data_IF_858132448954
#
_entry.id   IF_858132448954
#
_cell.length_a   1.000
_cell.length_b   1.000
_cell.length_c   1.000
_cell.angle_alpha   90.00
_cell.angle_beta   90.00
_cell.angle_gamma   90.00
#
_symmetry.space_group_name_H-M   'P 1'
#
loop_
_entity.id
_entity.type
_entity.pdbx_description
1 polymer ?
#
# COMPACT_ATOMS: atom_id res chain seq x y z
N UNK A 1 11.99 -43.32 12.06
CA UNK A 1 10.88 -43.65 12.10
C UNK A 1 10.46 -42.02 12.67
N UNK A 2 9.74 -41.37 11.68
CA UNK A 2 9.79 -39.73 12.21
C UNK A 2 8.04 -39.95 12.02
N UNK A 3 7.59 -39.97 13.40
CA UNK A 3 5.98 -39.71 13.70
C UNK A 3 5.44 -38.86 12.46
N UNK A 4 3.78 -39.27 11.82
CA UNK A 4 3.51 -38.41 10.99
C UNK A 4 3.11 -37.43 11.52
N UNK A 5 3.34 -36.30 11.02
CA UNK A 5 2.98 -35.09 11.97
C UNK A 5 1.76 -34.44 11.30
N UNK A 6 0.73 -34.64 12.75
CA UNK A 6 -0.76 -34.12 12.07
C UNK A 6 -0.55 -32.53 11.67
N UNK A 7 -1.38 -32.32 10.61
CA UNK A 7 -1.45 -30.91 9.97
C UNK A 7 -2.35 -30.18 11.36
N UNK A 8 -1.93 -29.10 11.46
CA UNK A 8 -2.45 -27.86 12.54
C UNK A 8 -3.27 -27.07 12.05
N UNK A 9 -3.59 -27.14 10.64
CA UNK A 9 -4.59 -26.17 9.68
C UNK A 9 -4.16 -26.06 8.40
N UNK A 10 -5.27 -26.38 7.71
CA UNK A 10 -5.20 -25.74 5.96
C UNK A 10 -5.87 -24.65 5.80
N UNK A 11 -4.73 -23.27 5.33
CA UNK A 11 -5.70 -22.09 4.78
C UNK A 11 -5.74 -22.34 3.71
N UNK A 12 -6.84 -21.52 3.03
CA UNK A 12 -6.86 -21.25 1.05
C UNK A 12 -7.45 -19.75 0.96
N UNK A 13 -6.10 -19.17 0.19
CA UNK A 13 -6.00 -18.22 0.19
C UNK A 13 -6.54 -17.70 -1.48
N UNK A 14 -7.35 -16.77 -1.63
CA UNK A 14 -8.59 -16.27 -2.56
C UNK A 14 -8.39 -15.13 -3.20
N UNK A 15 -8.35 -14.91 -4.28
CA UNK A 15 -8.30 -13.16 -4.47
C UNK A 15 -7.54 -12.49 -5.17
N UNK A 16 -7.32 -11.57 -5.63
CA UNK A 16 -5.47 -11.37 -6.14
C UNK A 16 -4.83 -11.79 -6.66
N UNK A 17 -4.08 -11.29 -5.64
CA UNK A 17 -2.52 -11.86 -5.69
C UNK A 17 -2.55 -13.55 -5.95
N UNK A 18 -3.85 -14.28 -5.53
CA UNK A 18 -3.52 -15.55 -5.11
C UNK A 18 -4.47 -16.61 -6.18
N UNK A 19 -4.87 -15.36 -7.12
CA UNK A 19 -5.03 -16.15 -8.24
C UNK A 19 -4.16 -16.69 -9.26
N UNK A 20 -3.06 -16.19 -8.89
CA UNK A 20 -1.78 -17.04 -9.81
C UNK A 20 -1.39 -18.49 -9.25
N UNK A 21 -0.54 -19.15 -9.37
CA UNK A 21 -0.16 -20.40 -9.41
C UNK A 21 1.03 -20.08 -7.83
N UNK A 22 1.47 -20.58 -7.50
CA UNK A 22 2.43 -20.32 -6.23
C UNK A 22 1.82 -19.36 -4.98
N UNK A 23 2.24 -19.60 -4.14
CA UNK A 23 2.45 -18.78 -2.57
C UNK A 23 3.02 -17.65 -3.08
N UNK A 24 2.44 -16.25 -3.17
CA UNK A 24 3.47 -14.78 -2.89
C UNK A 24 4.32 -14.51 -1.50
N UNK A 25 5.87 -15.10 -2.05
CA UNK A 25 6.47 -14.96 -0.64
C UNK A 25 6.31 -13.61 0.57
N UNK A 26 5.56 -12.30 -0.14
CA UNK A 26 5.15 -11.59 0.93
C UNK A 26 3.85 -12.18 1.77
N UNK A 27 3.44 -12.87 1.62
CA UNK A 27 1.65 -13.58 1.70
C UNK A 27 3.01 -14.59 3.48
N UNK A 28 3.91 -14.81 3.77
CA UNK A 28 4.38 -15.56 4.66
C UNK A 28 4.57 -15.06 6.10
N UNK A 29 4.87 -14.00 6.04
CA UNK A 29 4.55 -12.47 7.25
C UNK A 29 3.33 -13.02 7.68
N UNK A 30 2.18 -13.13 6.99
CA UNK A 30 0.69 -12.91 7.96
C UNK A 30 0.90 -14.82 8.55
N UNK A 31 1.64 -15.97 8.22
CA UNK A 31 1.51 -16.78 8.78
C UNK A 31 2.05 -17.10 10.26
N UNK A 32 3.76 -15.88 10.14
CA UNK A 32 4.33 -15.80 11.36
C UNK A 32 2.99 -14.53 12.46
N UNK A 33 2.56 -13.81 11.67
CA UNK A 33 1.26 -12.96 12.67
C UNK A 33 0.48 -14.02 13.27
N UNK A 34 -0.29 -15.10 12.29
CA UNK A 34 -1.06 -16.18 12.94
C UNK A 34 -0.52 -17.06 13.78
N UNK A 35 0.94 -17.37 13.67
CA UNK A 35 1.32 -17.99 15.16
C UNK A 35 1.06 -17.59 16.06
N UNK A 36 2.00 -16.30 16.38
CA UNK A 36 1.53 -14.83 17.23
C UNK A 36 0.49 -14.66 18.12
N UNK A 37 -0.81 -14.73 17.37
CA UNK A 37 -2.23 -14.89 17.78
C UNK A 37 -2.82 -15.99 17.80
N UNK A 38 -2.29 -17.49 17.52
CA UNK A 38 -2.82 -18.87 18.55
C UNK A 38 -1.98 -18.74 19.95
N UNK A 39 -0.79 -18.10 19.89
CA UNK A 39 0.25 -17.91 21.19
C UNK A 39 -0.69 -17.33 22.41
N UNK A 40 -1.07 -16.11 21.67
CA UNK A 40 -1.43 -15.40 23.35
C UNK A 40 -2.96 -15.87 23.02
N UNK A 41 -3.84 -15.99 22.13
CA UNK A 41 -5.38 -17.41 22.88
C UNK A 41 -4.80 -18.47 23.59
N UNK A 42 -3.54 -18.82 23.51
CA UNK A 42 -3.47 -20.06 24.75
C UNK A 42 -3.04 -19.44 25.81
N UNK A 43 -1.95 -18.60 25.50
CA UNK A 43 -1.78 -18.05 27.14
C UNK A 43 -3.11 -17.80 27.86
N UNK A 44 -3.94 -17.09 26.96
CA UNK A 44 -5.42 -16.53 27.28
C UNK A 44 -6.16 -17.66 28.27
N UNK A 45 -6.09 -18.67 27.32
CA UNK A 45 -7.21 -20.06 27.50
C UNK A 45 -6.34 -20.77 28.94
N UNK A 46 -4.88 -20.77 28.73
CA UNK A 46 -4.16 -21.32 30.00
C UNK A 46 -4.40 -20.39 30.96
N UNK A 47 -3.96 -18.73 31.02
CA UNK A 47 -4.52 -18.24 32.81
C UNK A 47 -5.85 -18.42 33.25
N UNK A 48 -7.21 -18.88 32.15
CA UNK A 48 -8.64 -19.16 32.19
C UNK A 48 -8.44 -20.55 33.61
N UNK A 49 -7.98 -21.38 32.83
CA UNK A 49 -7.67 -23.11 33.13
C UNK A 49 -7.17 -23.19 34.71
N UNK A 50 -5.67 -22.33 34.81
CA UNK A 50 -5.06 -21.71 35.95
C UNK A 50 -5.52 -20.90 36.61
N UNK A 51 -6.25 -20.38 37.22
CA UNK A 51 -6.71 -18.97 37.86
C UNK A 51 -6.38 -18.47 38.84
N UNK A 52 -5.11 -19.39 39.21
CA UNK A 52 -3.52 -19.12 40.59
C UNK A 52 -2.27 -18.61 39.99
N UNK A 53 -2.24 -18.71 38.36
CA UNK A 53 -1.70 -18.29 37.98
C UNK A 53 -1.41 -17.19 37.36
N UNK A 54 -0.80 -15.91 37.57
CA UNK A 54 -0.55 -14.73 36.87
C UNK A 54 -0.16 -14.72 35.46
N UNK A 55 0.94 -15.27 35.15
CA UNK A 55 1.70 -15.92 33.50
C UNK A 55 1.46 -17.34 33.37
N UNK A 56 1.64 -17.08 31.97
CA UNK A 56 2.16 -18.64 31.35
C UNK A 56 3.63 -19.26 31.91
N UNK A 57 3.78 -20.27 32.24
CA UNK A 57 5.00 -21.01 32.68
C UNK A 57 6.22 -20.59 31.66
N UNK A 58 7.56 -20.15 32.43
CA UNK A 58 8.12 -20.26 31.14
C UNK A 58 8.39 -21.09 30.24
N UNK A 59 8.85 -21.08 29.02
CA UNK A 59 8.90 -21.53 27.69
C UNK A 59 7.36 -22.36 27.64
N UNK A 60 6.24 -21.75 27.96
CA UNK A 60 5.33 -21.93 27.37
C UNK A 60 5.05 -22.29 25.71
N UNK A 61 5.87 -21.63 25.17
CA UNK A 61 5.78 -20.80 23.72
C UNK A 61 7.49 -22.13 23.19
N UNK A 62 8.00 -22.24 23.65
CA UNK A 62 9.19 -23.00 23.25
C UNK A 62 8.92 -24.54 22.59
N UNK A 63 7.90 -25.08 22.50
CA UNK A 63 7.39 -26.17 21.52
C UNK A 63 6.54 -25.74 20.80
N UNK A 64 5.62 -24.57 20.55
CA UNK A 64 5.05 -24.00 19.17
C UNK A 64 5.73 -23.55 18.16
N UNK A 65 5.74 -24.26 17.00
CA UNK A 65 6.02 -23.45 16.01
C UNK A 65 5.33 -23.72 14.34
N UNK A 66 4.65 -22.82 14.06
CA UNK A 66 4.08 -23.27 12.60
C UNK A 66 5.24 -23.45 11.53
N UNK A 67 5.42 -24.76 11.07
CA UNK A 67 5.96 -25.31 9.96
C UNK A 67 5.10 -25.12 8.46
N UNK A 68 5.15 -24.56 7.42
CA UNK A 68 4.56 -24.43 6.27
C UNK A 68 5.29 -25.51 5.29
N UNK A 69 4.06 -26.76 5.32
CA UNK A 69 5.05 -28.45 4.61
C UNK A 69 4.50 -28.59 3.13
N UNK A 70 3.55 -28.03 3.03
CA UNK A 70 2.98 -27.96 1.45
C UNK A 70 2.49 -27.09 1.13
N UNK A 71 2.25 -26.82 -0.68
CA UNK A 71 1.69 -25.69 -1.07
C UNK A 71 0.63 -26.17 -2.37
N UNK A 72 -0.80 -26.66 -2.08
CA UNK A 72 -1.57 -27.33 -2.56
C UNK A 72 -2.32 -26.30 -4.23
N UNK A 73 -2.76 -27.38 -5.27
CA UNK A 73 -3.02 -26.43 -6.74
C UNK A 73 -4.29 -26.23 -6.19
N UNK A 74 -4.84 -25.35 -7.10
CA UNK A 74 -6.43 -24.52 -6.18
C UNK A 74 -6.15 -23.54 -5.16
N UNK A 75 -6.51 -22.55 -5.56
CA UNK A 75 -6.59 -20.91 -4.64
C UNK A 75 -5.28 -21.16 -3.44
N UNK A 76 -4.27 -21.39 -3.77
CA UNK A 76 -2.91 -21.42 -2.76
C UNK A 76 -2.91 -22.26 -1.59
N UNK A 77 -3.40 -23.18 -0.90
CA UNK A 77 -3.76 -24.15 0.49
C UNK A 77 -2.17 -23.93 0.86
N UNK A 78 -1.40 -23.74 1.77
CA UNK A 78 -0.63 -23.62 2.89
C UNK A 78 -0.98 -24.85 3.56
N UNK A 79 -0.26 -25.21 3.59
CA UNK A 79 -0.87 -26.70 5.11
C UNK A 79 0.41 -26.35 6.26
N UNK A 80 0.09 -26.12 7.49
CA UNK A 80 1.12 -25.80 8.54
C UNK A 80 1.15 -26.97 9.20
N UNK A 81 1.68 -26.95 9.91
CA UNK A 81 2.10 -28.06 10.93
C UNK A 81 2.91 -27.62 12.34
N UNK A 82 2.32 -27.85 13.61
CA UNK A 82 2.81 -27.95 14.75
C UNK A 82 3.69 -28.90 15.13
N UNK A 83 4.95 -29.30 15.25
CA UNK A 83 5.86 -30.58 16.06
C UNK A 83 4.96 -31.30 17.18
N UNK A 84 5.09 -32.43 16.87
CA UNK A 84 4.61 -33.41 17.50
C UNK A 84 5.88 -33.68 18.80
N UNK A 85 5.82 -33.21 20.14
CA UNK A 85 7.00 -33.38 20.63
C UNK A 85 6.60 -34.79 22.31
N UNK A 86 7.64 -35.56 22.37
CA UNK A 86 7.44 -35.81 23.49
C UNK A 86 7.44 -35.19 25.08
N UNK A 87 7.46 -34.07 24.69
CA UNK A 87 7.76 -33.07 25.95
C UNK A 87 6.50 -32.59 26.72
N UNK A 88 5.22 -33.42 25.48
CA UNK A 88 3.71 -32.85 25.25
C UNK A 88 3.48 -33.36 26.82
N UNK A 89 4.19 -34.50 27.58
CA UNK A 89 3.95 -35.03 28.99
C UNK A 89 4.47 -33.93 30.27
N UNK A 90 5.19 -32.53 30.13
CA UNK A 90 5.51 -32.08 30.72
C UNK A 90 4.34 -30.75 31.28
N UNK A 91 3.28 -31.11 30.30
CA UNK A 91 2.27 -29.95 30.61
C UNK A 91 1.48 -31.32 31.63
N UNK A 92 0.94 -31.36 32.10
CA UNK A 92 -0.17 -32.13 32.88
C UNK A 92 -1.35 -32.18 31.49
N UNK A 93 -0.92 -33.50 31.47
CA UNK A 93 -2.11 -33.95 29.93
C UNK A 93 -3.34 -33.21 29.69
N UNK A 94 -3.85 -32.68 30.86
CA UNK A 94 -5.02 -31.43 30.20
C UNK A 94 -5.01 -30.34 29.21
N UNK A 95 -3.68 -29.85 29.46
CA UNK A 95 -3.33 -28.99 28.25
C UNK A 95 -2.72 -29.28 26.68
N UNK A 96 -2.26 -30.06 26.72
CA UNK A 96 -1.41 -31.05 25.12
C UNK A 96 -2.64 -30.57 24.32
N UNK A 97 -3.22 -29.52 24.30
CA UNK A 97 -4.58 -29.56 23.09
C UNK A 97 -4.62 -27.99 23.33
N UNK A 98 -3.69 -27.55 23.73
CA UNK A 98 -3.97 -25.84 24.02
C UNK A 98 -4.45 -25.12 23.31
N UNK A 99 -2.88 -25.10 21.94
CA UNK A 99 -3.02 -24.69 20.82
C UNK A 99 -3.75 -24.99 19.72
N UNK A 100 -4.11 -26.32 19.69
CA UNK A 100 -5.25 -26.46 18.88
C UNK A 100 -6.77 -26.20 19.57
N UNK A 101 -6.98 -25.79 20.81
CA UNK A 101 -7.75 -25.30 21.33
C UNK A 101 -8.19 -24.09 20.54
N UNK A 102 -7.42 -23.45 21.34
CA UNK A 102 -6.76 -21.91 20.80
C UNK A 102 -6.88 -21.14 18.78
N UNK A 103 -6.37 -22.24 18.18
CA UNK A 103 -6.98 -22.70 16.56
C UNK A 103 -8.17 -22.79 16.45
N UNK A 104 -8.81 -23.33 17.32
CA UNK A 104 -10.87 -24.10 17.27
C UNK A 104 -11.11 -22.22 17.56
N UNK A 105 -10.88 -21.90 18.86
CA UNK A 105 -11.42 -20.68 19.26
C UNK A 105 -11.43 -19.69 18.44
N UNK A 106 -10.10 -19.12 17.88
CA UNK A 106 -9.78 -18.06 16.88
C UNK A 106 -11.29 -18.04 15.24
N UNK A 107 -11.27 -19.96 15.05
CA UNK A 107 -11.76 -19.86 14.18
C UNK A 107 -13.77 -19.71 14.52
N UNK A 108 -14.16 -20.20 15.52
CA UNK A 108 -15.12 -19.97 16.20
C UNK A 108 -15.82 -18.68 16.37
N UNK A 109 -14.51 -17.74 16.59
CA UNK A 109 -14.93 -16.19 17.08
C UNK A 109 -14.85 -15.44 15.24
N UNK A 110 -14.15 -15.92 14.49
CA UNK A 110 -14.09 -15.17 12.89
C UNK A 110 -15.62 -15.63 12.67
N UNK A 111 -16.19 -16.54 12.79
CA UNK A 111 -17.43 -17.11 12.80
C UNK A 111 -18.65 -16.49 13.73
N UNK A 112 -18.58 -16.16 14.83
CA UNK A 112 -18.82 -15.53 15.68
C UNK A 112 -19.21 -13.85 14.93
N UNK A 113 -17.73 -13.37 14.30
CA UNK A 113 -17.89 -12.06 13.86
C UNK A 113 -18.77 -12.25 12.93
N UNK A 114 -18.43 -12.91 11.79
CA UNK A 114 -19.21 -12.96 10.44
C UNK A 114 -20.84 -13.03 10.57
N UNK A 115 -21.31 -13.68 11.57
CA UNK A 115 -22.39 -13.82 11.84
C UNK A 115 -23.34 -13.21 12.76
N UNK A 116 -22.84 -12.84 13.63
CA UNK A 116 -23.46 -11.60 14.62
C UNK A 116 -22.88 -9.86 15.05
N UNK A 117 -21.19 -10.05 14.26
CA UNK A 117 -20.71 -8.55 14.44
C UNK A 117 -20.20 -8.53 15.59
N UNK A 118 -20.06 -9.92 16.75
CA UNK A 118 -19.28 -10.14 17.92
C UNK A 118 -18.58 -11.02 18.18
N UNK A 119 -17.24 -10.40 19.03
CA UNK A 119 -16.38 -11.21 19.48
C UNK A 119 -17.12 -12.19 20.48
N UNK A 120 -16.90 -13.36 20.58
CA UNK A 120 -17.50 -13.93 22.30
C UNK A 120 -16.61 -14.15 23.51
N UNK A 121 -17.48 -13.67 24.48
CA UNK A 121 -17.02 -13.54 25.99
C UNK A 121 -15.65 -14.73 26.62
N UNK A 122 -15.80 -16.03 25.22
CA UNK A 122 -15.36 -16.90 25.50
C UNK A 122 -13.36 -16.37 24.81
N UNK A 123 -13.45 -15.41 23.92
CA UNK A 123 -11.95 -15.04 23.19
C UNK A 123 -11.32 -14.08 24.34
N UNK A 124 -9.88 -14.88 24.62
CA UNK A 124 -9.36 -14.14 25.69
C UNK A 124 -8.76 -12.16 25.19
N UNK A 125 -9.03 -11.25 25.93
CA UNK A 125 -9.44 -9.63 25.50
C UNK A 125 -7.88 -9.02 25.48
N UNK A 126 -6.43 -10.10 26.16
CA UNK A 126 -5.06 -9.72 25.77
C UNK A 126 -5.29 -10.10 24.59
N UNK A 127 -5.48 -11.14 23.51
CA UNK A 127 -5.25 -11.85 22.10
C UNK A 127 -5.86 -10.38 21.34
N UNK A 128 -6.82 -9.44 21.60
CA UNK A 128 -7.81 -8.74 20.87
C UNK A 128 -6.45 -8.21 19.58
N UNK A 129 -5.38 -7.70 20.17
CA UNK A 129 -4.29 -6.61 19.88
C UNK A 129 -3.47 -7.36 18.50
N UNK A 130 -3.22 -8.62 19.03
CA UNK A 130 -3.00 -9.57 17.86
C UNK A 130 -3.62 -9.98 16.54
N UNK A 131 -4.95 -9.43 17.12
CA UNK A 131 -5.87 -10.06 15.93
C UNK A 131 -6.48 -9.30 15.48
N UNK A 132 -6.46 -8.12 15.91
CA UNK A 132 -6.73 -6.68 14.69
C UNK A 132 -5.06 -6.77 14.04
N UNK A 133 -4.06 -7.44 14.23
CA UNK A 133 -2.72 -6.81 13.55
C UNK A 133 -3.03 -8.06 12.68
N UNK A 134 -3.55 -9.49 12.50
CA UNK A 134 -3.54 -10.22 11.63
C UNK A 134 -3.96 -9.83 10.08
N UNK A 135 -3.84 -10.28 9.13
CA UNK A 135 -4.55 -9.91 8.00
C UNK A 135 -4.01 -8.42 7.41
N UNK A 136 -3.24 -7.78 7.77
CA UNK A 136 -3.30 -6.06 7.93
C UNK A 136 -1.91 -6.31 6.28
N UNK A 137 -1.32 -7.14 5.86
CA UNK A 137 -1.03 -7.14 4.31
C UNK A 137 -2.74 -7.54 3.13
N UNK A 138 -3.70 -8.30 4.09
CA UNK A 138 -4.55 -8.54 2.66
C UNK A 138 -5.30 -7.28 2.38
N UNK A 139 -5.33 -7.41 0.93
CA UNK A 139 -6.11 -6.70 -0.07
C UNK A 139 -7.68 -7.10 -0.29
N UNK A 140 -8.52 -5.56 -0.61
CA UNK A 140 -9.89 -5.50 -0.13
C UNK A 140 -10.40 -6.63 -1.02
N UNK A 141 -10.09 -7.10 -2.39
CA UNK A 141 -10.26 -8.29 -3.10
C UNK A 141 -9.78 -9.86 -2.55
N UNK A 142 -9.37 -10.12 -1.42
CA UNK A 142 -8.41 -10.96 -1.06
C UNK A 142 -9.18 -11.73 0.10
N UNK A 143 -9.24 -13.15 0.56
CA UNK A 143 -9.79 -13.50 1.31
C UNK A 143 -8.90 -14.80 1.86
N UNK A 144 -8.84 -15.17 3.28
CA UNK A 144 -7.99 -16.20 3.90
C UNK A 144 -9.39 -17.04 4.82
N UNK A 145 -9.90 -18.81 4.08
CA UNK A 145 -10.62 -19.53 4.49
C UNK A 145 -9.66 -20.28 5.06
N UNK A 146 -10.22 -20.42 6.68
CA UNK A 146 -9.42 -21.64 6.89
C UNK A 146 -10.14 -23.05 7.34
N UNK A 147 -9.52 -24.35 7.14
CA UNK A 147 -9.66 -25.48 7.11
C UNK A 147 -11.32 -25.57 6.20
N UNK A 148 -11.01 -25.29 5.11
CA UNK A 148 -12.39 -25.25 3.99
C UNK A 148 -12.80 -26.91 4.07
N UNK A 149 -14.21 -26.73 4.10
CA UNK A 149 -15.10 -27.71 4.30
C UNK A 149 -14.86 -29.08 5.40
N UNK A 150 -14.14 -28.36 6.26
CA UNK A 150 -14.43 -28.64 7.69
C UNK A 150 -15.46 -28.14 8.51
N UNK A 151 -16.60 -28.87 9.43
CA UNK A 151 -17.02 -28.06 10.41
C UNK A 151 -16.51 -26.74 11.24
N UNK A 152 -15.22 -26.65 11.58
CA UNK A 152 -14.27 -25.81 11.95
C UNK A 152 -13.67 -24.16 10.77
N UNK A 153 -14.55 -24.43 9.53
CA UNK A 153 -14.78 -23.57 8.87
C UNK A 153 -14.73 -21.98 9.05
N UNK A 154 -13.64 -21.65 8.58
CA UNK A 154 -14.13 -19.92 9.17
C UNK A 154 -13.40 -19.35 7.51
N UNK A 155 -14.18 -17.79 7.37
CA UNK A 155 -13.78 -16.90 6.23
C UNK A 155 -13.27 -15.74 6.99
N UNK A 156 -11.85 -15.06 6.50
CA UNK A 156 -10.99 -13.66 7.14
C UNK A 156 -10.92 -13.11 5.82
N UNK A 157 -11.39 -11.82 5.73
CA UNK A 157 -11.55 -10.67 4.81
C UNK A 157 -11.07 -9.14 5.45
N UNK A 158 -10.54 -8.12 4.87
CA UNK A 158 -10.61 -6.98 5.32
C UNK A 158 -11.75 -6.19 5.73
N UNK A 159 -12.89 -6.80 5.40
CA UNK A 159 -14.54 -6.30 6.34
C UNK A 159 -13.96 -6.93 7.75
N UNK A 160 -13.97 -8.09 7.71
CA UNK A 160 -13.83 -8.89 9.30
C UNK A 160 -13.09 -8.13 10.06
N UNK A 161 -11.82 -8.18 10.00
CA UNK A 161 -10.51 -7.38 10.51
C UNK A 161 -11.00 -5.85 10.98
N UNK A 162 -12.34 -5.30 10.02
CA UNK A 162 -11.99 -3.91 10.56
C UNK A 162 -12.90 -3.75 11.44
N UNK A 163 -14.51 -4.94 11.55
CA UNK A 163 -14.89 -5.37 12.50
C UNK A 163 -14.50 -5.90 14.01
N UNK A 164 -13.20 -6.54 13.66
CA UNK A 164 -12.34 -6.26 14.73
C UNK A 164 -11.75 -5.56 15.48
N UNK A 165 -11.24 -4.44 14.78
CA UNK A 165 -10.30 -3.25 14.80
C UNK A 165 -11.69 -2.53 15.60
N UNK A 166 -12.81 -2.69 15.22
CA UNK A 166 -13.97 -1.78 15.86
C UNK A 166 -14.24 -2.06 17.52
N UNK A 167 -14.23 -3.56 17.43
CA UNK A 167 -14.68 -4.21 18.80
C UNK A 167 -13.77 -4.11 19.78
N UNK A 168 -12.16 -3.78 19.17
CA UNK A 168 -10.91 -3.86 19.86
C UNK A 168 -10.77 -2.58 20.37
N UNK A 169 -11.60 -1.40 20.28
CA UNK A 169 -12.17 -0.20 20.25
C UNK A 169 -10.18 0.21 20.06
N UNK A 170 -9.65 0.08 19.18
CA UNK A 170 -8.70 0.44 18.11
C UNK A 170 -8.74 1.54 17.22
N UNK A 171 -8.55 2.81 18.05
CA UNK A 171 -9.16 4.56 17.31
C UNK A 171 -8.08 4.37 16.07
N UNK A 172 -6.71 3.45 16.37
CA UNK A 172 -5.50 3.56 15.41
C UNK A 172 -4.73 2.01 14.94
N UNK A 173 -4.51 1.55 14.12
CA UNK A 173 -4.71 0.61 13.55
C UNK A 173 -3.43 0.17 12.70
N UNK A 174 -2.36 -0.56 12.24
CA UNK A 174 -1.11 -0.82 11.36
C UNK A 174 -2.05 -1.10 10.03
N UNK A 175 -1.95 -0.66 8.65
CA UNK A 175 -2.31 -1.28 7.89
C UNK A 175 -0.82 -1.00 7.17
N UNK A 176 -0.90 -2.01 5.86
CA UNK A 176 -0.01 -1.91 4.76
C UNK A 176 -0.75 -1.78 3.81
N UNK A 177 -0.13 -0.54 3.44
CA UNK A 177 -0.60 0.44 1.85
C UNK A 177 0.58 1.05 0.94
N UNK A 178 -0.30 2.28 0.52
CA UNK A 178 1.07 2.67 -1.15
C UNK A 178 0.08 4.10 -0.69
N UNK A 179 1.16 5.08 -0.17
CA UNK A 179 1.16 6.23 -0.58
C UNK A 179 2.16 7.38 -1.61
N UNK A 180 1.17 8.32 -2.26
CA UNK A 180 1.56 8.86 -3.25
C UNK A 180 2.19 10.14 -2.39
N UNK A 181 2.94 11.20 -2.71
CA UNK A 181 3.45 11.87 -2.55
C UNK A 181 4.63 12.50 -2.50
N UNK A 182 5.36 13.52 -1.44
CA UNK A 182 6.80 14.00 -1.47
C UNK A 182 7.67 13.69 -0.51
N UNK A 183 8.65 13.57 0.23
CA UNK A 183 9.85 13.44 0.60
C UNK A 183 10.01 14.83 1.30
N UNK A 184 9.75 15.11 2.53
CA UNK A 184 9.79 16.63 2.78
C UNK A 184 10.90 16.99 4.08
N UNK A 185 11.50 16.47 4.84
CA UNK A 185 12.68 15.65 5.74
C UNK A 185 12.69 14.98 5.75
N UNK A 186 14.03 15.09 6.16
CA UNK A 186 14.54 13.32 7.04
C UNK A 186 15.50 13.97 7.93
N UNK A 187 15.38 13.35 9.37
CA UNK A 187 16.20 12.99 10.44
C UNK A 187 16.47 12.07 10.82
N UNK A 188 17.80 11.60 9.88
CA UNK A 188 18.48 10.59 10.32
C UNK A 188 19.22 9.91 11.57
N UNK A 189 19.24 10.84 12.71
CA UNK A 189 19.31 10.87 14.59
C UNK A 189 18.26 10.26 14.85
N UNK A 190 16.63 10.21 14.57
CA UNK A 190 15.41 10.07 15.10
C UNK A 190 15.46 8.70 14.18
N UNK A 191 15.22 8.15 13.18
CA UNK A 191 14.71 7.33 12.47
C UNK A 191 13.80 7.76 11.68
N UNK A 192 13.70 9.06 11.47
CA UNK A 192 12.31 9.90 11.13
C UNK A 192 12.44 10.29 9.68
N UNK A 193 11.39 10.57 9.54
CA UNK A 193 11.06 11.72 8.17
C UNK A 193 9.51 12.76 8.28
N UNK A 194 9.14 13.71 7.32
CA UNK A 194 7.94 14.25 7.00
C UNK A 194 7.53 13.67 5.54
N UNK A 195 6.44 13.35 5.34
CA UNK A 195 5.82 12.75 4.16
C UNK A 195 4.75 13.57 3.65
N UNK A 196 4.88 14.48 2.70
CA UNK A 196 3.57 15.54 2.36
C UNK A 196 2.79 14.27 1.55
N UNK A 197 1.80 14.04 1.81
CA UNK A 197 0.81 12.59 1.15
C UNK A 197 -0.57 13.63 0.03
N UNK A 198 -0.27 13.41 -1.40
CA UNK A 198 -1.07 13.93 -2.14
C UNK A 198 -0.93 14.88 -2.76
N UNK A 199 -1.33 15.75 -3.67
CA UNK A 199 -1.00 17.11 -4.27
C UNK A 199 -1.42 18.16 -3.72
N UNK A 200 -2.61 18.72 -2.73
CA UNK A 200 -2.42 19.33 -1.63
C UNK A 200 -2.16 19.43 -0.63
N UNK A 201 -1.16 18.35 -0.64
CA UNK A 201 -1.15 17.53 0.94
C UNK A 201 -1.31 17.60 2.79
N UNK A 202 -1.94 16.86 3.45
CA UNK A 202 -1.26 17.27 4.83
C UNK A 202 0.06 16.23 4.73
N UNK A 203 0.90 16.68 5.95
CA UNK A 203 2.08 16.11 5.91
C UNK A 203 1.92 15.49 7.20
N UNK A 204 2.71 14.22 7.09
CA UNK A 204 2.37 12.86 8.04
C UNK A 204 3.64 13.06 8.31
N UNK A 205 4.07 12.05 9.81
CA UNK A 205 5.36 12.14 10.61
C UNK A 205 5.81 10.15 9.65
N UNK A 206 6.79 9.83 9.74
CA UNK A 206 7.56 8.41 9.31
C UNK A 206 8.39 8.34 10.29
N UNK A 207 8.60 7.08 10.22
CA UNK A 207 10.13 6.11 10.48
C UNK A 207 9.97 5.48 9.49
N UNK A 208 11.53 4.77 9.54
CA UNK A 208 12.22 4.15 9.13
C UNK A 208 12.99 2.67 9.64
N UNK A 209 13.49 2.05 9.53
CA UNK A 209 14.20 0.55 10.16
C UNK A 209 15.54 0.32 9.24
N UNK A 210 16.10 0.61 8.42
CA UNK A 210 16.98 0.46 7.71
C UNK A 210 17.72 1.53 6.77
N UNK A 211 19.19 1.33 6.73
CA UNK A 211 19.68 2.35 6.25
C UNK A 211 19.92 2.17 5.02
N UNK A 212 19.14 1.25 4.20
CA UNK A 212 18.98 1.35 3.01
C UNK A 212 17.67 2.42 2.33
N UNK A 213 16.82 2.48 3.20
CA UNK A 213 15.28 3.32 3.22
C UNK A 213 16.25 4.56 3.69
N UNK A 214 17.04 4.95 4.24
CA UNK A 214 17.50 6.08 4.36
C UNK A 214 18.20 7.03 3.04
N UNK A 215 19.02 5.44 2.36
CA UNK A 215 19.25 6.54 0.96
C UNK A 215 18.38 6.77 0.19
N UNK A 216 17.48 5.65 -0.17
CA UNK A 216 16.37 6.36 -1.00
C UNK A 216 15.69 6.88 -0.78
N UNK A 217 15.49 7.35 0.45
CA UNK A 217 14.39 8.83 0.81
C UNK A 217 15.15 10.16 0.62
N UNK A 218 16.83 9.65 0.62
CA UNK A 218 17.34 10.43 0.76
C UNK A 218 17.54 11.10 -0.80
N UNK A 219 17.41 9.94 -2.03
CA UNK A 219 17.96 10.28 -2.98
C UNK A 219 16.39 10.91 -4.01
N UNK A 220 15.22 10.69 -3.16
CA UNK A 220 14.16 11.44 -3.35
C UNK A 220 13.56 13.18 -2.42
N UNK A 221 14.70 13.32 -1.97
CA UNK A 221 14.79 14.43 -1.20
C UNK A 221 14.75 15.72 -1.72
N UNK A 222 14.45 16.44 -2.02
CA UNK A 222 14.60 17.92 -2.78
C UNK A 222 14.22 18.89 -1.92
N UNK A 223 14.35 20.29 -2.18
CA UNK A 223 13.81 21.36 -1.65
C UNK A 223 12.22 20.80 -1.86
N UNK A 224 11.27 21.55 -0.77
CA UNK A 224 10.13 21.01 -0.16
C UNK A 224 8.87 21.45 -1.57
N UNK A 225 9.16 22.01 -2.45
CA UNK A 225 8.83 22.32 -3.57
C UNK A 225 8.93 21.54 -4.99
N UNK A 226 10.23 20.83 -5.11
CA UNK A 226 10.86 20.03 -6.14
C UNK A 226 10.87 19.09 -5.73
N UNK A 227 10.86 18.59 -4.72
CA UNK A 227 11.62 16.85 -4.59
C UNK A 227 9.92 15.71 -5.50
N UNK A 228 10.63 15.04 -6.26
CA UNK A 228 9.78 14.31 -6.92
C UNK A 228 8.81 13.84 -6.32
N UNK A 229 7.57 13.17 -6.81
CA UNK A 229 6.98 12.47 -6.38
C UNK A 229 6.71 11.33 -6.75
N UNK A 230 6.78 10.38 -5.45
CA UNK A 230 6.93 9.14 -5.18
C UNK A 230 5.59 8.16 -4.47
N UNK A 231 5.81 7.38 -4.92
CA UNK A 231 4.81 6.11 -4.21
C UNK A 231 6.00 5.58 -3.53
N UNK A 232 5.26 5.62 -1.57
CA UNK A 232 5.59 4.90 -0.65
C UNK A 232 5.34 3.74 -0.49
N UNK A 233 5.42 2.02 -0.43
CA UNK A 233 4.79 1.23 0.01
C UNK A 233 5.03 1.20 1.48
N UNK A 234 4.48 0.98 2.57
CA UNK A 234 4.60 1.26 4.24
C UNK A 234 3.77 0.64 4.79
N UNK A 235 3.90 0.29 6.40
CA UNK A 235 3.19 0.23 7.24
C UNK A 235 2.99 1.51 7.83
N UNK A 236 1.64 1.53 7.90
CA UNK A 236 0.96 2.85 8.19
C UNK A 236 -0.16 2.87 9.62
N UNK A 237 -0.04 4.10 9.87
CA UNK A 237 -1.18 3.65 11.63
C UNK A 237 -2.32 4.68 10.96
N UNK A 238 -3.04 4.03 10.66
CA UNK A 238 -4.79 4.35 10.02
C UNK A 238 -5.86 4.79 11.49
N UNK A 239 -6.21 5.49 11.27
CA UNK A 239 -7.22 6.01 12.46
C UNK A 239 -8.67 5.33 11.56
N UNK A 240 -10.05 5.08 12.46
CA UNK A 240 -11.15 4.51 11.68
C UNK A 240 -12.16 5.65 10.93
N UNK A 241 -11.31 6.17 10.65
CA UNK A 241 -11.97 7.62 9.48
C UNK A 241 -11.08 7.09 7.95
N UNK A 242 -10.13 6.05 7.92
CA UNK A 242 -9.29 5.89 7.17
C UNK A 242 -7.93 7.01 6.94
N UNK A 243 -7.73 7.76 7.42
CA UNK A 243 -7.10 8.49 7.98
C UNK A 243 -5.51 7.98 7.89
N UNK A 244 -4.52 8.18 7.22
CA UNK A 244 -3.02 7.97 7.50
C UNK A 244 -2.41 9.23 8.47
N UNK A 245 -2.58 8.48 10.17
CA UNK A 245 -1.90 9.06 11.08
C UNK A 245 -0.68 9.54 10.95
N UNK A 246 0.15 8.45 10.85
CA UNK A 246 1.33 8.19 10.55
C UNK A 246 2.15 7.01 9.82
N UNK A 247 3.17 7.38 9.41
CA UNK A 247 4.06 6.02 8.87
C UNK A 247 4.82 5.48 10.13
N UNK A 248 4.70 4.18 10.13
CA UNK A 248 5.51 3.82 11.17
C UNK A 248 6.46 2.53 10.65
N UNK A 249 6.91 2.33 9.08
CA UNK A 249 8.33 1.55 8.94
C UNK A 249 7.61 2.37 7.06
N UNK A 250 9.16 2.61 6.03
CA UNK A 250 8.78 1.75 4.59
C UNK A 250 9.46 0.78 4.48
N UNK A 251 8.71 0.23 3.66
CA UNK A 251 8.80 -1.05 2.49
C UNK A 251 9.60 -1.17 1.25
N UNK A 252 9.54 0.36 0.66
CA UNK A 252 9.73 0.41 -0.44
C UNK A 252 9.75 2.16 -0.96
N UNK A 253 10.32 2.07 -2.06
CA UNK A 253 9.98 3.82 -2.36
C UNK A 253 10.32 3.67 -4.24
N UNK A 254 9.52 4.71 -4.59
CA UNK A 254 9.90 4.73 -6.21
C UNK A 254 9.28 5.48 -6.90
N UNK A 255 9.90 6.52 -7.81
CA UNK A 255 9.15 7.39 -8.36
C UNK A 255 7.99 7.15 -9.68
N UNK A 256 6.66 8.11 -8.91
CA UNK A 256 5.61 7.66 -9.56
C UNK A 256 6.12 8.58 -11.17
N UNK A 257 6.48 9.19 -11.70
CA UNK A 257 6.48 9.53 -13.30
C UNK A 257 7.64 8.76 -13.62
N UNK A 258 8.46 8.51 -14.95
CA UNK A 258 9.10 8.26 -15.82
C UNK A 258 10.25 9.16 -15.38
N UNK A 259 11.75 8.69 -15.32
CA UNK A 259 12.65 9.04 -15.08
C UNK A 259 13.36 10.43 -16.76
N UNK A 260 12.44 10.19 -17.36
CA UNK A 260 12.99 11.27 -19.05
C UNK A 260 11.99 12.54 -18.39
N UNK A 261 10.53 12.19 -18.00
CA UNK A 261 10.03 13.50 -17.14
C UNK A 261 10.29 14.41 -15.87
N UNK A 262 10.71 13.39 -15.26
CA UNK A 262 11.56 13.98 -13.80
C UNK A 262 12.94 14.78 -14.63
N UNK A 263 13.94 14.37 -15.38
CA UNK A 263 15.02 14.97 -15.37
C UNK A 263 14.80 15.94 -16.61
N UNK A 264 13.66 16.04 -16.82
CA UNK A 264 13.43 17.02 -17.92
C UNK A 264 12.71 18.31 -17.05
N UNK A 265 11.99 17.91 -16.01
CA UNK A 265 11.51 19.07 -15.51
C UNK A 265 12.54 19.63 -14.36
N UNK A 266 13.61 18.69 -13.89
CA UNK A 266 14.44 19.45 -13.42
C UNK A 266 15.08 20.47 -14.30
N UNK A 267 15.69 20.15 -15.74
CA UNK A 267 16.35 20.68 -16.49
C UNK A 267 15.89 22.36 -16.60
N UNK A 268 14.28 22.10 -16.98
CA UNK A 268 13.32 23.38 -16.91
C UNK A 268 13.40 24.12 -15.78
N UNK A 269 13.60 23.77 -14.69
CA UNK A 269 13.97 24.36 -13.35
C UNK A 269 15.07 25.04 -13.06
N UNK A 270 16.10 24.48 -14.02
CA UNK A 270 17.60 25.11 -14.17
C UNK A 270 18.14 25.94 -14.33
N UNK A 271 16.70 26.63 -15.47
CA UNK A 271 16.82 27.58 -16.48
C UNK A 271 16.98 29.56 -15.76
N UNK A 272 18.13 29.77 -15.94
CA UNK A 272 18.01 31.13 -15.43
C UNK A 272 17.16 32.26 -15.88
N UNK A 273 16.48 33.60 -15.87
CA UNK A 273 16.72 34.34 -16.87
C UNK A 273 17.60 34.40 -18.07
N UNK A 274 16.95 35.16 -19.04
CA UNK A 274 17.86 35.40 -20.38
C UNK A 274 18.20 33.77 -21.03
N UNK A 275 17.66 32.82 -20.83
CA UNK A 275 18.00 31.47 -21.10
C UNK A 275 17.76 30.83 -22.48
N UNK A 276 17.05 31.90 -23.39
CA UNK A 276 16.66 32.03 -24.88
C UNK A 276 17.32 33.34 -25.67
N UNK A 277 18.29 33.56 -25.75
CA UNK A 277 19.07 34.65 -26.50
C UNK A 277 18.73 35.49 -25.47
N UNK A 278 18.87 35.98 -24.61
CA UNK A 278 18.37 37.39 -23.27
C UNK A 278 16.87 37.14 -23.60
N UNK A 279 16.38 36.67 -23.66
CA UNK A 279 14.74 36.89 -23.80
C UNK A 279 14.22 36.17 -22.90
N UNK A 280 14.16 35.22 -22.63
CA UNK A 280 13.86 33.48 -22.07
C UNK A 280 13.74 33.99 -20.37
N UNK A 281 12.20 32.98 -20.16
CA UNK A 281 12.06 33.95 -18.30
C UNK A 281 12.21 32.67 -17.48
N UNK A 282 12.76 32.79 -16.16
CA UNK A 282 13.29 31.64 -15.73
C UNK A 282 11.35 30.58 -15.38
N UNK A 283 11.69 29.27 -15.44
CA UNK A 283 9.80 28.95 -15.11
C UNK A 283 9.66 29.13 -13.47
N UNK A 284 8.53 29.55 -12.89
CA UNK A 284 8.64 29.62 -11.68
C UNK A 284 8.33 28.31 -11.19
N UNK A 285 8.76 27.77 -9.99
CA UNK A 285 7.91 26.45 -8.77
C UNK A 285 6.59 26.05 -9.06
N UNK A 286 5.69 27.60 -9.04
CA UNK A 286 4.07 26.96 -9.15
C UNK A 286 4.02 26.40 -10.64
N UNK A 287 4.42 26.84 -11.62
CA UNK A 287 4.67 26.28 -13.21
C UNK A 287 4.63 24.87 -12.89
N UNK A 288 5.85 24.63 -12.66
CA UNK A 288 6.22 23.18 -12.41
C UNK A 288 5.94 21.91 -12.11
N UNK A 289 5.50 22.63 -11.03
CA UNK A 289 4.20 21.64 -9.81
C UNK A 289 3.02 21.50 -10.96
N UNK A 290 2.54 22.55 -11.55
CA UNK A 290 0.95 22.17 -12.19
C UNK A 290 1.42 21.45 -13.49
N UNK A 291 2.71 21.23 -14.31
CA UNK A 291 3.28 20.25 -15.19
C UNK A 291 3.26 19.36 -14.51
N UNK A 292 4.16 18.73 -13.54
CA UNK A 292 3.64 17.39 -12.57
C UNK A 292 2.43 17.42 -12.82
N UNK A 293 1.60 17.78 -11.93
CA UNK A 293 0.16 17.18 -11.11
C UNK A 293 -0.23 16.90 -13.27
N UNK A 294 -0.19 17.52 -14.32
CA UNK A 294 -0.71 17.06 -15.25
C UNK A 294 -0.21 15.69 -15.88
N UNK A 295 1.24 15.63 -15.83
CA UNK A 295 2.30 14.45 -15.94
C UNK A 295 1.20 13.20 -15.44
N UNK A 296 0.99 13.50 -14.25
CA UNK A 296 0.51 11.82 -13.63
C UNK A 296 -1.02 11.99 -14.05
N UNK A 297 -1.51 13.18 -14.47
CA UNK A 297 -3.03 12.65 -14.52
C UNK A 297 -3.17 12.40 -16.00
N UNK A 298 -2.28 12.34 -16.96
CA UNK A 298 -1.86 11.98 -18.05
C UNK A 298 -1.75 10.69 -18.09
N UNK A 299 -0.77 9.80 -17.35
CA UNK A 299 -0.43 8.54 -16.88
C UNK A 299 -1.93 7.69 -16.15
N UNK A 300 -2.12 8.18 -15.00
CA UNK A 300 -3.49 7.63 -14.83
C UNK A 300 -4.76 8.01 -16.03
N UNK A 301 -4.69 8.82 -16.92
CA UNK A 301 -5.41 8.83 -18.26
C UNK A 301 -4.74 7.76 -19.64
N UNK A 302 -3.90 6.86 -19.12
CA UNK A 302 -3.30 6.11 -20.35
C UNK A 302 -3.09 7.18 -21.50
N UNK A 303 -2.95 8.71 -21.83
CA UNK A 303 -2.71 9.96 -22.56
C UNK A 303 -1.14 8.95 -22.42
N UNK A 304 -0.65 9.31 -24.20
CA UNK A 304 0.41 9.11 -24.94
C UNK A 304 1.68 9.94 -24.18
N UNK A 305 2.89 9.22 -24.18
CA UNK A 305 4.20 10.60 -23.47
C UNK A 305 3.65 11.91 -24.40
N UNK A 306 3.86 13.36 -23.74
CA UNK A 306 4.45 14.05 -24.57
C UNK A 306 5.96 14.51 -24.03
N UNK A 307 6.44 15.38 -25.29
CA UNK A 307 7.60 16.10 -24.92
C UNK A 307 7.26 17.48 -24.23
N UNK A 308 8.17 17.66 -23.52
CA UNK A 308 8.19 18.56 -22.32
C UNK A 308 8.97 19.93 -23.04
N UNK A 309 8.59 21.05 -22.94
CA UNK A 309 9.70 22.29 -23.21
C UNK A 309 9.20 23.47 -22.69
N UNK A 310 10.51 24.43 -22.37
CA UNK A 310 9.88 25.10 -21.85
C UNK A 310 9.92 26.44 -22.61
N UNK A 311 8.57 27.15 -22.19
CA UNK A 311 8.37 28.65 -22.94
C UNK A 311 8.92 30.02 -22.87
N UNK A 312 9.56 30.59 -23.22
CA UNK A 312 9.85 31.64 -23.28
C UNK A 312 9.54 33.02 -22.23
N UNK A 313 8.42 32.52 -21.90
CA UNK A 313 7.02 33.30 -21.35
C UNK A 313 7.38 32.54 -20.03
N UNK A 314 8.03 32.29 -19.37
CA UNK A 314 8.07 31.19 -18.04
C UNK A 314 6.97 30.22 -17.94
N UNK A 315 6.56 29.83 -19.13
CA UNK A 315 5.61 28.54 -19.03
C UNK A 315 6.30 27.03 -19.44
N UNK A 316 5.52 25.76 -19.35
CA UNK A 316 5.79 24.89 -19.83
C UNK A 316 5.02 24.78 -21.06
N UNK A 317 5.45 23.61 -22.03
CA UNK A 317 4.53 23.42 -23.19
C UNK A 317 4.79 21.82 -23.45
N UNK A 318 3.84 20.86 -23.03
CA UNK A 318 3.32 19.43 -23.65
C UNK A 318 3.06 19.22 -24.78
N UNK A 319 3.90 18.94 -25.83
CA UNK A 319 3.67 18.71 -27.17
C UNK A 319 3.69 16.72 -27.50
N UNK A 320 2.40 16.75 -28.49
CA UNK A 320 1.95 15.62 -29.25
C UNK A 320 2.42 15.18 -30.56
N UNK A 321 3.55 15.10 -30.90
CA UNK A 321 4.13 14.76 -32.34
C UNK A 321 2.92 13.92 -33.40
N UNK A 322 2.21 13.68 -33.99
CA UNK A 322 1.54 12.87 -35.00
C UNK A 322 2.29 13.02 -36.43
N UNK A 323 2.58 12.60 -37.43
CA UNK A 323 3.15 12.31 -39.05
C UNK A 323 2.24 13.58 -39.46
N UNK A 324 0.99 13.65 -39.29
CA UNK A 324 0.24 14.24 -39.65
C UNK A 324 -0.69 15.71 -39.01
N UNK A 325 -0.56 15.78 -37.75
CA UNK A 325 -0.70 16.73 -37.11
C UNK A 325 -0.02 16.82 -35.47
N UNK A 326 -0.93 18.07 -35.27
CA UNK A 326 0.73 18.33 -34.01
C UNK A 326 -0.92 18.56 -32.50
N UNK A 327 -0.80 18.16 -31.44
CA UNK A 327 -1.37 18.50 -30.26
C UNK A 327 -0.46 19.11 -29.06
N UNK A 328 -1.12 20.32 -28.25
CA UNK A 328 -0.27 20.46 -27.49
C UNK A 328 -1.30 21.29 -26.67
N UNK A 329 -0.40 21.50 -25.56
CA UNK A 329 -1.12 22.07 -23.81
C UNK A 329 0.34 23.19 -23.20
N UNK A 330 -0.27 23.96 -23.37
CA UNK A 330 1.10 25.03 -22.91
C UNK A 330 -0.17 26.11 -21.51
N UNK A 331 0.73 25.45 -20.16
CA UNK A 331 0.57 26.13 -19.07
C UNK A 331 1.32 27.07 -18.89
N UNK A 332 0.30 28.60 -18.90
CA UNK A 332 1.18 29.54 -18.69
C UNK A 332 1.36 29.91 -17.36
N UNK A 333 2.10 31.46 -16.82
CA UNK A 333 2.63 31.68 -15.83
C UNK A 333 1.70 32.19 -14.91
N UNK A 334 0.25 31.93 -15.83
CA UNK A 334 -0.79 32.83 -14.87
C UNK A 334 -1.36 31.18 -13.82
N UNK A 335 -1.17 30.03 -14.79
CA UNK A 335 -1.81 29.01 -14.17
C UNK A 335 -3.04 28.52 -15.32
N UNK A 336 -3.49 29.17 -16.14
CA UNK A 336 -4.34 29.42 -17.64
C UNK A 336 -3.46 28.01 -18.41
N UNK A 337 -4.42 26.81 -18.81
CA UNK A 337 -3.80 26.17 -20.06
C UNK A 337 -4.66 26.78 -21.46
N UNK A 338 -3.53 26.37 -22.25
CA UNK A 338 -4.10 27.17 -23.26
C UNK A 338 -3.79 25.50 -24.49
N UNK A 339 -4.77 25.23 -25.03
CA UNK A 339 -4.87 23.40 -25.71
C UNK A 339 -4.96 23.86 -27.22
N UNK A 340 -3.89 23.01 -28.09
CA UNK A 340 -4.52 23.30 -29.31
C UNK A 340 -4.41 22.19 -30.21
N UNK A 341 -4.92 22.09 -31.10
CA UNK A 341 -4.53 20.86 -32.07
C UNK A 341 -4.91 20.84 -33.18
N UNK A 342 -4.23 21.05 -34.26
CA UNK A 342 -3.96 20.77 -35.53
C UNK A 342 -3.72 19.93 -36.55
N UNK A 343 -4.23 19.60 -37.89
CA UNK A 343 -4.15 19.02 -38.70
C UNK A 343 -2.76 19.81 -39.99
N UNK A 344 -1.72 19.07 -39.99
CA UNK A 344 -0.59 19.54 -41.00
C UNK A 344 -1.42 19.21 -42.67
N UNK A 345 -2.61 18.61 -42.84
CA UNK A 345 -3.20 18.31 -43.93
C UNK A 345 -4.17 19.21 -44.42
N UNK A 346 -5.18 19.64 -43.45
CA UNK A 346 -6.12 20.37 -43.35
C UNK A 346 -6.50 21.51 -42.11
N UNK A 347 -6.07 22.67 -42.79
CA UNK A 347 -5.95 24.00 -41.93
C UNK A 347 -7.74 24.42 -41.64
N UNK A 348 -8.32 23.96 -42.15
CA UNK A 348 -9.97 24.17 -41.26
C UNK A 348 -10.12 22.85 -40.28
N UNK A 349 -8.98 21.96 -39.87
CA UNK A 349 -9.25 21.01 -39.02
C UNK A 349 -8.13 21.38 -37.55
N UNK A 350 -8.58 23.41 -36.89
CA UNK A 350 -8.17 22.76 -35.88
C UNK A 350 -9.29 23.19 -34.64
N UNK A 351 -8.59 23.01 -33.62
CA UNK A 351 -9.19 22.97 -32.10
C UNK A 351 -8.34 23.69 -31.24
N UNK A 352 -9.29 24.42 -30.72
CA UNK A 352 -8.33 25.29 -29.31
C UNK A 352 -9.39 24.93 -28.13
N UNK A 353 -8.82 24.90 -26.94
CA UNK A 353 -9.55 24.66 -25.99
C UNK A 353 -8.67 25.92 -24.54
N UNK A 354 -8.96 26.87 -23.74
CA UNK A 354 -8.48 27.63 -22.90
C UNK A 354 -9.46 27.24 -21.57
N UNK A 355 -8.51 26.69 -20.87
CA UNK A 355 -9.08 26.18 -19.31
C UNK A 355 -7.45 26.34 -18.12
N UNK A 356 -8.46 26.49 -16.71
CA UNK A 356 -7.46 25.91 -15.94
C UNK A 356 -6.57 24.89 -15.63
N UNK A 357 -5.34 24.83 -15.51
CA UNK A 357 -4.85 24.25 -14.63
C UNK A 357 -5.44 22.97 -14.05
N UNK A 358 -6.32 23.51 -13.15
CA UNK A 358 -6.96 22.19 -12.20
C UNK A 358 -8.39 21.58 -12.88
N UNK A 359 -8.47 22.19 -14.42
CA UNK A 359 -9.56 21.58 -14.87
C UNK A 359 -9.11 20.21 -15.83
N UNK A 360 -8.26 19.26 -14.89
CA UNK A 360 -7.61 18.22 -15.56
C UNK A 360 -8.54 16.92 -16.30
N UNK A 361 -10.21 17.01 -16.11
CA UNK A 361 -10.98 16.32 -16.90
C UNK A 361 -10.89 16.92 -18.70
N UNK A 362 -10.77 17.95 -18.49
CA UNK A 362 -11.30 19.11 -19.78
C UNK A 362 -10.26 18.78 -20.41
N UNK A 363 -9.04 19.05 -19.82
CA UNK A 363 -7.52 19.21 -20.27
C UNK A 363 -7.43 17.45 -21.17
N UNK A 364 -7.85 16.40 -20.44
CA UNK A 364 -7.62 15.04 -20.98
C UNK A 364 -8.48 14.74 -21.60
N UNK A 365 -9.55 14.97 -21.94
CA UNK A 365 -10.75 14.88 -22.76
C UNK A 365 -10.58 15.41 -24.05
N UNK A 366 -10.27 16.80 -24.21
CA UNK A 366 -9.54 17.49 -25.12
C UNK A 366 -8.65 16.68 -26.01
N UNK A 367 -7.04 16.40 -25.15
CA UNK A 367 -6.16 15.74 -26.06
C UNK A 367 -6.59 14.03 -26.17
N UNK A 368 -7.06 13.24 -26.11
CA UNK A 368 -7.72 12.36 -26.13
C UNK A 368 -8.62 12.43 -27.43
N UNK A 369 -9.29 13.07 -27.42
CA UNK A 369 -10.60 13.05 -28.85
C UNK A 369 -9.25 14.08 -29.79
N UNK A 370 -8.40 14.91 -29.69
CA UNK A 370 -7.71 15.42 -30.46
C UNK A 370 -6.67 14.17 -30.87
N UNK A 371 -6.30 13.26 -30.31
CA UNK A 371 -5.22 12.59 -30.66
C UNK A 371 -5.84 11.43 -31.48
N UNK A 372 -7.22 11.05 -30.99
CA UNK A 372 -7.89 10.05 -31.86
C UNK A 372 -8.62 10.67 -33.29
N UNK A 373 -9.01 11.80 -33.28
CA UNK A 373 -9.60 12.57 -34.55
C UNK A 373 -8.43 12.93 -35.21
N UNK A 374 -7.00 12.57 -35.16
CA UNK A 374 -6.18 13.29 -35.92
C UNK A 374 -5.03 12.31 -36.37
N UNK A 375 -5.71 11.28 -35.71
CA UNK A 375 -4.80 10.02 -36.31
C UNK A 375 -4.81 9.23 -37.14
N UNK A 376 -6.33 9.30 -38.06
CA UNK A 376 -6.37 9.11 -39.04
C UNK A 376 -6.26 10.53 -40.52
#
# INVERSE_FOLDING_TARGET
MTNPSVPFGRWRLRGGRYEKAGLPVEALPEFARYERLVIDVAKGLYKRRHRERVRAPRGFTDNFELRLTDIQPGSVIPVLEAPATPEDALFNGVDSSIFEEARILIQDTLRSIHQQGKIPPSFPPQALKEFSRFGRSLQDDETLEFDPGTNHSAIYTQSIRRTIQEIADLDRFEVETILIGQVVSIMADRSAFEFRVGREGKTVSGHFSSDEIVRELKAYLDSSSMAPTVSISCVALQSGDRQIVEIQDVLGIEPVLPEEWNSRLREIEGLPDGWLDGDGMSISRRVLRQAESLLLDFLDSGIEKPRIYPMPSGGVQFEWLLELAEVSAEILPSGQVSLFAFSKLDEEREFELETSWSETSNINNFIRRSLDELAE
#
